data_IF_298221307463
#
_entry.id   IF_298221307463
#
_cell.length_a   1.000
_cell.length_b   1.000
_cell.length_c   1.000
_cell.angle_alpha   90.00
_cell.angle_beta   90.00
_cell.angle_gamma   90.00
#
_symmetry.space_group_name_H-M   'P 1'
#
loop_
_entity.id
_entity.type
_entity.pdbx_description
1 polymer ?
#
# COMPACT_ATOMS: atom_id res chain seq x y z
N UNK A 1 10.15 -21.91 6.31
CA UNK A 1 11.09 -22.46 7.46
C UNK A 1 10.58 -21.44 8.18
N UNK A 2 10.59 -20.16 8.12
CA UNK A 2 10.34 -19.21 9.52
C UNK A 2 9.37 -19.57 10.52
N UNK A 3 8.07 -20.17 10.06
CA UNK A 3 7.19 -20.62 11.12
C UNK A 3 7.39 -22.36 11.71
N UNK A 4 8.13 -22.83 11.17
CA UNK A 4 8.89 -24.28 11.35
C UNK A 4 9.58 -23.83 12.19
N UNK A 5 10.10 -23.36 12.78
CA UNK A 5 11.07 -22.65 14.03
C UNK A 5 10.56 -22.19 15.12
N UNK A 6 9.38 -20.95 14.84
CA UNK A 6 8.20 -20.65 15.46
C UNK A 6 7.13 -20.16 14.79
N UNK A 7 6.17 -20.75 15.37
CA UNK A 7 4.52 -20.65 14.71
C UNK A 7 4.15 -19.22 15.28
N UNK A 8 4.64 -18.68 16.44
CA UNK A 8 4.11 -17.27 16.98
C UNK A 8 4.67 -15.94 16.45
N UNK A 9 5.91 -16.39 15.35
CA UNK A 9 6.70 -14.82 14.66
C UNK A 9 5.66 -14.63 13.64
N UNK A 10 5.31 -13.53 13.92
CA UNK A 10 4.59 -12.82 12.52
C UNK A 10 5.86 -12.67 11.52
N UNK A 11 5.21 -12.75 10.86
CA UNK A 11 6.22 -12.12 9.15
C UNK A 11 5.72 -12.13 8.53
N UNK A 12 5.84 -10.77 7.58
CA UNK A 12 5.16 -9.87 6.63
C UNK A 12 6.48 -9.24 6.25
N UNK A 13 6.31 -8.29 4.86
CA UNK A 13 6.72 -8.33 3.86
C UNK A 13 6.01 -5.90 3.70
N UNK A 14 7.13 -5.81 2.70
CA UNK A 14 6.80 -3.91 2.77
C UNK A 14 7.06 -4.33 0.92
N UNK A 15 5.99 -3.65 -0.20
CA UNK A 15 6.76 -4.22 -1.55
C UNK A 15 5.86 -2.84 -1.82
N UNK A 16 6.34 -2.50 -3.27
CA UNK A 16 5.57 -1.17 -4.02
C UNK A 16 4.22 -1.93 -4.90
N UNK A 17 3.48 -1.05 -4.25
CA UNK A 17 1.91 -1.07 -4.76
C UNK A 17 1.64 -1.25 -6.27
N UNK A 18 2.99 -0.55 -7.24
CA UNK A 18 2.75 -0.46 -8.53
C UNK A 18 3.06 -2.11 -9.34
N UNK A 19 1.79 -3.02 -9.33
CA UNK A 19 2.07 -4.78 -9.28
C UNK A 19 2.17 -4.29 -10.77
N UNK A 20 1.84 -3.89 -11.50
CA UNK A 20 1.75 -3.73 -12.93
C UNK A 20 3.43 -3.13 -13.58
N UNK A 21 4.19 -3.03 -13.03
CA UNK A 21 5.58 -2.85 -13.50
C UNK A 21 7.02 -3.76 -12.49
N UNK A 22 5.85 -4.47 -11.33
CA UNK A 22 7.08 -5.10 -10.00
C UNK A 22 7.38 -6.45 -10.76
N UNK A 23 7.09 -6.90 -11.49
CA UNK A 23 7.20 -8.02 -12.03
C UNK A 23 9.22 -7.58 -12.61
N UNK A 24 9.00 -6.29 -12.85
CA UNK A 24 10.93 -6.42 -13.38
C UNK A 24 11.48 -6.39 -12.29
N UNK A 25 11.04 -6.39 -11.23
CA UNK A 25 12.14 -6.70 -9.85
C UNK A 25 11.77 -8.43 -9.45
N UNK A 26 11.33 -9.29 -10.25
CA UNK A 26 11.35 -10.77 -10.44
C UNK A 26 10.40 -10.75 -9.05
N UNK A 27 9.32 -10.26 -8.79
CA UNK A 27 8.67 -10.15 -7.38
C UNK A 27 7.61 -10.67 -7.57
N UNK A 28 6.26 -11.52 -7.39
CA UNK A 28 5.07 -11.58 -7.32
C UNK A 28 4.25 -11.64 -5.71
N UNK A 29 4.00 -10.24 -5.42
CA UNK A 29 3.31 -10.35 -4.08
C UNK A 29 1.93 -10.64 -3.85
N UNK A 30 0.97 -10.78 -5.06
CA UNK A 30 -0.45 -11.15 -4.96
C UNK A 30 -0.25 -12.70 -4.30
N UNK A 31 -1.58 -12.70 -4.40
CA UNK A 31 -2.26 -13.88 -3.80
C UNK A 31 -2.39 -14.98 -5.20
N UNK A 32 -2.23 -16.59 -4.84
CA UNK A 32 -1.93 -17.36 -5.70
C UNK A 32 -3.40 -18.20 -6.20
N UNK A 33 -4.67 -17.19 -5.77
CA UNK A 33 -5.95 -17.13 -6.33
C UNK A 33 -6.33 -16.17 -7.68
N UNK A 34 -5.31 -14.65 -7.75
CA UNK A 34 -5.27 -13.59 -8.59
C UNK A 34 -4.61 -14.42 -9.95
N UNK A 35 -5.63 -14.89 -10.57
CA UNK A 35 -5.19 -14.82 -12.12
C UNK A 35 -4.58 -13.89 -12.92
N UNK A 36 -2.90 -13.70 -12.48
CA UNK A 36 -2.19 -12.96 -13.21
C UNK A 36 -2.45 -12.64 -14.91
N UNK A 37 -2.04 -13.68 -15.38
CA UNK A 37 -2.23 -13.52 -16.77
C UNK A 37 -3.54 -13.12 -17.59
N UNK A 38 -4.54 -13.51 -16.99
CA UNK A 38 -6.11 -12.87 -17.64
C UNK A 38 -6.02 -10.92 -17.69
N UNK A 39 -5.05 -10.56 -16.58
CA UNK A 39 -5.19 -9.32 -16.58
C UNK A 39 -3.71 -8.44 -16.80
N UNK A 40 -2.47 -9.57 -16.94
CA UNK A 40 -1.48 -8.68 -17.59
C UNK A 40 -1.01 -9.33 -18.71
N UNK A 41 -1.10 -9.98 -19.75
CA UNK A 41 -1.01 -10.69 -20.36
C UNK A 41 0.46 -10.44 -21.79
N UNK A 42 0.80 -9.52 -21.27
CA UNK A 42 1.81 -9.35 -22.24
C UNK A 42 3.20 -9.85 -21.33
N UNK A 43 3.25 -9.77 -19.71
CA UNK A 43 4.31 -10.09 -18.98
C UNK A 43 4.03 -11.25 -18.32
N UNK A 44 2.98 -11.87 -17.89
CA UNK A 44 2.42 -12.86 -16.57
C UNK A 44 1.75 -14.27 -18.19
N UNK A 45 2.77 -15.32 -17.45
CA UNK A 45 2.34 -16.70 -17.84
C UNK A 45 1.14 -17.63 -17.03
N UNK A 46 0.54 -18.18 -17.65
CA UNK A 46 -0.61 -19.25 -16.72
C UNK A 46 -0.15 -19.44 -15.62
N UNK A 47 1.34 -19.88 -15.72
CA UNK A 47 1.91 -20.39 -14.29
C UNK A 47 2.02 -19.42 -13.12
N UNK A 48 2.39 -18.26 -13.59
CA UNK A 48 2.75 -17.47 -13.19
C UNK A 48 2.27 -16.70 -11.96
N UNK A 49 1.27 -17.09 -11.78
CA UNK A 49 -0.08 -17.05 -10.36
C UNK A 49 0.55 -17.80 -9.00
N UNK A 50 1.07 -18.48 -9.74
CA UNK A 50 1.50 -19.70 -8.68
C UNK A 50 2.69 -19.54 -7.83
N UNK A 51 3.36 -18.44 -8.35
CA UNK A 51 4.44 -18.17 -7.38
C UNK A 51 4.02 -16.94 -6.95
N UNK A 52 2.81 -16.32 -6.51
CA UNK A 52 2.20 -15.63 -5.56
C UNK A 52 2.70 -16.22 -4.48
N UNK A 53 2.68 -15.24 -3.52
CA UNK A 53 2.97 -15.79 -2.00
C UNK A 53 2.28 -14.90 -0.73
N UNK A 54 1.68 -13.97 -0.86
CA UNK A 54 0.58 -13.60 -0.20
C UNK A 54 0.17 -14.65 0.95
N UNK A 55 -0.63 -15.66 0.70
CA UNK A 55 -0.87 -16.89 1.83
C UNK A 55 0.12 -17.03 2.36
N UNK A 56 1.81 -16.87 2.32
CA UNK A 56 2.35 -17.41 3.34
C UNK A 56 2.84 -15.74 4.23
N UNK A 57 2.29 -14.86 3.87
CA UNK A 57 2.77 -13.92 4.95
C UNK A 57 1.24 -13.83 6.36
N UNK A 58 1.48 -13.01 7.17
CA UNK A 58 0.39 -12.48 8.19
C UNK A 58 0.46 -11.19 7.70
N UNK A 59 1.05 -10.51 7.82
CA UNK A 59 1.02 -8.46 6.67
C UNK A 59 1.55 -8.50 6.07
N UNK A 60 1.11 -7.61 4.85
CA UNK A 60 1.64 -6.55 3.78
C UNK A 60 1.76 -4.84 4.06
N UNK A 61 2.83 -4.52 3.95
CA UNK A 61 3.03 -3.13 3.76
C UNK A 61 3.08 -2.74 2.59
N UNK A 62 2.06 -2.33 1.59
CA UNK A 62 1.50 -1.67 0.45
C UNK A 62 2.17 0.11 0.04
N UNK A 63 3.47 0.26 -0.15
CA UNK A 63 3.96 1.69 -0.75
C UNK A 63 2.77 1.85 -1.92
N UNK A 64 1.56 2.81 -1.43
CA UNK A 64 0.99 3.42 -2.28
C UNK A 64 1.67 4.87 -2.55
N UNK A 65 3.04 4.89 -3.27
CA UNK A 65 3.51 6.11 -3.55
C UNK A 65 3.33 6.67 -4.87
N UNK A 66 2.41 7.86 -4.80
CA UNK A 66 2.04 8.73 -5.74
C UNK A 66 2.29 10.10 -5.94
N UNK A 67 2.34 10.91 -6.81
CA UNK A 67 2.06 12.37 -6.64
C UNK A 67 1.54 12.97 -5.78
N UNK A 68 1.59 14.46 -5.07
CA UNK A 68 0.69 14.83 -4.18
C UNK A 68 -0.93 15.28 -4.89
N UNK A 69 -0.75 15.22 -6.21
CA UNK A 69 -1.91 15.48 -6.91
C UNK A 69 -2.80 13.71 -7.54
N UNK A 70 -2.41 13.08 -6.84
CA UNK A 70 -2.69 11.84 -7.27
C UNK A 70 -3.14 11.09 -6.34
N UNK A 71 -3.86 11.45 -5.14
CA UNK A 71 -4.16 11.05 -3.99
C UNK A 71 -5.31 9.93 -4.16
N UNK A 72 -6.71 10.42 -4.55
CA UNK A 72 -7.96 9.89 -4.90
C UNK A 72 -7.93 9.79 -6.30
N UNK A 73 -8.60 8.74 -6.60
CA UNK A 73 -9.08 8.50 -8.42
C UNK A 73 -9.00 6.59 -8.22
N UNK A 74 -10.11 5.97 -9.50
CA UNK A 74 -9.42 4.79 -9.58
C UNK A 74 -8.72 4.07 -10.78
N UNK A 75 -7.71 5.34 -10.96
CA UNK A 75 -6.24 4.58 -11.83
C UNK A 75 -5.31 4.17 -11.09
N UNK A 76 -4.57 3.07 -11.29
CA UNK A 76 -3.82 2.63 -10.37
C UNK A 76 -2.74 3.31 -9.58
N UNK A 77 -2.22 4.32 -10.51
CA UNK A 77 -1.09 5.33 -10.54
C UNK A 77 -1.93 6.43 -8.86
N UNK A 78 -2.89 6.42 -8.26
CA UNK A 78 -3.45 6.81 -7.42
C UNK A 78 -3.02 6.01 -6.30
N UNK A 79 -2.61 6.94 -5.26
CA UNK A 79 -2.91 6.29 -3.88
C UNK A 79 -4.01 5.49 -3.30
N UNK A 80 -4.95 5.86 -3.54
CA UNK A 80 -6.60 5.01 -3.91
C UNK A 80 -6.32 4.04 -4.16
N UNK A 81 -6.62 3.90 -5.60
CA UNK A 81 -6.06 3.32 -6.94
C UNK A 81 -5.24 1.79 -5.83
N UNK A 82 -3.73 2.22 -5.78
CA UNK A 82 -3.00 1.27 -5.45
C UNK A 82 -3.46 0.76 -4.37
N UNK A 83 -4.37 1.08 -3.25
CA UNK A 83 -5.12 0.28 -2.17
C UNK A 83 -6.14 -0.20 -2.66
N UNK A 84 -6.79 -0.17 -3.28
CA UNK A 84 -7.78 -0.92 -4.51
C UNK A 84 -7.49 -2.13 -5.08
N UNK A 85 -6.47 -1.52 -6.16
CA UNK A 85 -6.21 -2.56 -6.60
C UNK A 85 -5.19 -4.07 -5.86
N UNK A 86 -4.75 -3.31 -4.37
CA UNK A 86 -3.95 -4.39 -4.00
C UNK A 86 -4.70 -5.22 -3.06
N UNK A 87 -5.96 -4.77 -2.51
CA UNK A 87 -7.55 -5.33 -2.49
C UNK A 87 -7.82 -6.62 -3.27
N UNK A 88 -7.58 -6.43 -4.57
CA UNK A 88 -7.99 -7.03 -5.44
C UNK A 88 -7.32 -8.03 -5.80
N UNK A 89 -5.63 -7.56 -5.99
CA UNK A 89 -4.18 -8.44 -6.11
C UNK A 89 -4.07 -9.60 -4.90
N UNK A 90 -4.35 -9.46 -3.72
CA UNK A 90 -4.55 -10.20 -2.27
C UNK A 90 -5.72 -11.05 -2.17
N UNK A 91 -6.50 -10.96 -2.96
CA UNK A 91 -7.83 -11.79 -2.95
C UNK A 91 -8.09 -12.23 -1.37
N UNK A 92 -8.04 -11.36 -0.07
CA UNK A 92 -8.51 -11.52 1.50
C UNK A 92 -7.26 -12.81 2.12
N UNK A 93 -6.28 -13.01 1.09
CA UNK A 93 -5.43 -14.30 1.80
C UNK A 93 -4.57 -13.56 2.89
N UNK A 94 -4.20 -12.43 2.91
CA UNK A 94 -3.32 -11.53 3.80
C UNK A 94 -4.01 -10.17 4.58
N UNK A 95 -4.23 -9.64 5.18
CA UNK A 95 -4.03 -8.50 5.79
C UNK A 95 -3.37 -7.45 5.24
N UNK A 96 -3.39 -5.81 4.76
CA UNK A 96 -2.52 -4.95 4.19
C UNK A 96 -2.45 -3.85 4.74
N UNK A 97 -1.04 -2.87 4.52
CA UNK A 97 -1.81 -1.95 5.09
C UNK A 97 -1.26 -0.63 4.07
N UNK A 98 -1.65 0.18 3.60
CA UNK A 98 -1.70 1.10 2.48
C UNK A 98 -0.70 2.25 3.02
N UNK A 99 0.35 3.23 2.26
CA UNK A 99 1.01 3.62 2.71
C UNK A 99 1.71 5.04 2.12
N UNK A 100 1.75 6.61 2.09
CA UNK A 100 2.21 7.29 1.23
C UNK A 100 3.64 7.04 1.47
N UNK A 101 4.40 7.81 0.21
CA UNK A 101 5.77 8.39 0.46
C UNK A 101 5.25 9.90 0.29
N UNK A 102 5.72 10.33 1.66
CA UNK A 102 5.48 11.58 1.85
C UNK A 102 6.73 13.01 1.99
N UNK A 103 7.25 12.50 1.27
CA UNK A 103 8.84 13.13 0.94
C UNK A 103 9.58 12.82 -0.36
N UNK A 104 9.71 11.85 -0.88
CA UNK A 104 10.20 11.62 -1.92
C UNK A 104 9.88 11.56 -3.41
N UNK A 105 8.28 11.50 -3.22
CA UNK A 105 7.53 11.07 -4.33
C UNK A 105 7.43 12.47 -4.69
N UNK A 106 6.82 13.05 -6.30
CA UNK A 106 6.57 14.37 -7.08
C UNK A 106 5.40 14.96 -6.53
N UNK A 107 6.02 16.10 -5.74
CA UNK A 107 5.18 17.55 -5.23
C UNK A 107 5.67 16.85 -3.65
N UNK A 108 5.95 15.98 -3.15
CA UNK A 108 6.34 16.20 -1.66
C UNK A 108 7.94 16.46 -1.56
N UNK A 109 8.33 17.00 -2.30
CA UNK A 109 10.15 16.99 -1.66
C UNK A 109 10.23 18.05 -1.02
N UNK A 110 9.57 19.41 -0.95
CA UNK A 110 9.49 20.65 -0.52
C UNK A 110 9.07 20.61 1.07
N UNK A 111 8.43 19.79 1.36
CA UNK A 111 7.73 20.15 2.65
C UNK A 111 6.24 21.02 2.36
N UNK A 112 5.82 21.35 1.59
CA UNK A 112 4.81 22.03 1.73
C UNK A 112 3.31 21.80 1.64
N UNK A 113 3.19 20.52 1.58
CA UNK A 113 1.75 19.63 1.96
C UNK A 113 1.04 19.15 3.15
N UNK A 114 1.19 19.51 3.92
CA UNK A 114 0.70 19.33 5.20
C UNK A 114 -0.68 18.93 5.27
N UNK A 115 -1.27 20.39 4.43
CA UNK A 115 -2.76 20.14 4.61
C UNK A 115 -3.21 18.64 3.18
N UNK A 116 -2.16 17.79 2.57
CA UNK A 116 -2.69 16.56 1.50
C UNK A 116 -2.40 15.89 2.96
N UNK A 117 -2.30 15.57 3.91
CA UNK A 117 -1.79 14.33 4.75
C UNK A 117 -2.73 13.84 4.94
N UNK A 118 -3.68 14.88 5.64
CA UNK A 118 -5.20 14.34 5.68
C UNK A 118 -5.94 13.57 4.76
N UNK A 119 -5.74 13.78 3.31
CA UNK A 119 -6.27 12.91 2.46
C UNK A 119 -5.51 11.39 2.22
N UNK A 120 -4.40 11.68 2.52
CA UNK A 120 -3.57 10.94 2.16
C UNK A 120 -3.72 9.44 3.07
N UNK A 121 -4.18 9.78 4.44
CA UNK A 121 -4.85 8.54 5.28
C UNK A 121 -5.92 7.98 5.10
N UNK A 122 -7.04 9.02 4.85
CA UNK A 122 -8.72 8.92 4.22
C UNK A 122 -8.25 7.82 3.02
N UNK A 123 -7.85 8.16 1.69
CA UNK A 123 -7.69 7.50 0.59
C UNK A 123 -7.01 5.94 0.73
N UNK A 124 -5.58 5.42 1.77
CA UNK A 124 -5.02 4.37 2.06
C UNK A 124 -6.12 3.62 3.52
N UNK A 125 -6.45 4.23 4.16
CA UNK A 125 -7.09 3.45 5.31
C UNK A 125 -8.62 3.13 4.63
N UNK A 126 -9.00 4.08 3.83
CA UNK A 126 -10.28 3.53 3.47
C UNK A 126 -10.48 1.87 2.43
N UNK A 127 -9.58 1.91 1.66
CA UNK A 127 -9.14 0.66 0.91
C UNK A 127 -8.26 -0.12 1.30
N UNK A 128 -7.63 -0.52 2.69
CA UNK A 128 -6.83 -1.40 3.04
C UNK A 128 -7.42 -1.54 4.69
N UNK A 129 -6.51 -2.56 5.21
CA UNK A 129 -6.85 -3.18 6.62
C UNK A 129 -6.31 -1.76 7.38
N UNK A 130 -5.09 -0.84 7.76
CA UNK A 130 -4.91 -0.37 8.01
C UNK A 130 -3.26 1.17 7.13
N UNK A 131 -2.78 1.40 7.94
CA UNK A 131 -2.08 2.43 7.74
C UNK A 131 -0.78 2.62 7.89
N UNK A 132 -0.04 3.05 7.00
CA UNK A 132 1.93 3.59 7.41
C UNK A 132 2.17 4.77 6.51
N UNK A 133 3.37 5.33 7.26
CA UNK A 133 3.42 6.82 6.13
C UNK A 133 5.38 6.30 6.17
N UNK A 134 5.79 6.37 4.88
CA UNK A 134 6.27 6.53 4.68
C UNK A 134 7.61 8.00 4.30
N UNK A 135 8.16 9.03 5.18
CA UNK A 135 8.67 7.95 6.06
C UNK A 135 8.62 8.88 7.59
N UNK A 136 9.23 8.37 8.98
CA UNK A 136 9.15 9.34 10.00
C UNK A 136 10.20 10.15 10.21
N UNK A 137 11.37 10.43 9.23
CA UNK A 137 12.22 11.53 9.27
C UNK A 137 11.09 12.80 8.19
N UNK A 138 10.83 12.19 7.04
CA UNK A 138 9.93 13.45 6.66
C UNK A 138 8.62 14.04 7.61
N UNK A 139 8.28 13.24 8.49
CA UNK A 139 7.33 13.55 9.24
C UNK A 139 7.77 14.68 10.03
N UNK A 140 9.10 14.20 10.49
CA UNK A 140 10.04 15.29 11.09
C UNK A 140 10.34 16.36 11.18
N UNK A 141 10.80 16.12 9.37
CA UNK A 141 11.81 17.64 9.17
C UNK A 141 10.74 18.63 9.10
N UNK A 142 9.79 18.05 8.05
CA UNK A 142 8.61 19.00 7.75
C UNK A 142 7.30 19.44 8.45
N UNK A 143 7.58 18.86 9.91
CA UNK A 143 6.46 18.96 11.16
C UNK A 143 5.05 18.70 10.71
N UNK A 144 4.97 16.91 10.56
CA UNK A 144 3.14 16.84 9.64
C UNK A 144 2.94 16.20 10.90
N UNK A 145 3.30 16.38 12.27
CA UNK A 145 2.33 15.64 13.63
C UNK A 145 0.93 15.58 13.61
N UNK A 146 0.87 17.95 13.25
CA UNK A 146 -0.96 18.05 13.58
C UNK A 146 -1.62 17.55 12.33
N UNK A 147 -1.39 17.94 11.09
CA UNK A 147 -1.49 17.18 9.81
C UNK A 147 -2.04 16.08 9.88
N UNK A 148 -1.02 14.79 10.42
CA UNK A 148 -1.19 13.33 10.90
C UNK A 148 -2.16 13.49 12.00
N UNK A 149 -2.32 13.92 13.01
CA UNK A 149 -3.16 14.06 14.18
C UNK A 149 -5.01 14.08 13.57
N UNK A 150 -5.09 15.62 12.67
CA UNK A 150 -6.04 15.70 11.69
C UNK A 150 -6.86 14.69 10.68
N UNK A 151 -5.60 14.27 10.35
CA UNK A 151 -6.37 12.77 9.58
C UNK A 151 -6.93 11.59 10.36
N UNK A 152 -6.07 11.52 11.00
CA UNK A 152 -6.13 10.35 12.20
C UNK A 152 -8.21 10.69 12.78
N UNK A 153 -7.72 11.95 13.57
CA UNK A 153 -9.42 12.29 14.22
C UNK A 153 -10.50 12.43 13.11
N UNK A 154 -10.12 13.00 11.79
CA UNK A 154 -11.60 12.24 11.30
C UNK A 154 -11.56 10.86 10.89
N UNK A 155 -10.86 9.73 10.39
CA UNK A 155 -10.84 8.91 9.99
C UNK A 155 -11.59 8.34 11.26
N UNK A 156 -11.42 8.48 12.46
CA UNK A 156 -12.04 8.06 13.70
C UNK A 156 -13.64 8.68 13.94
N UNK A 157 -13.90 9.52 13.74
CA UNK A 157 -14.96 10.50 13.72
C UNK A 157 -15.91 9.63 12.87
N UNK A 158 -15.40 9.39 11.57
CA UNK A 158 -16.20 8.80 10.22
C UNK A 158 -16.93 7.28 10.76
N UNK A 159 -15.80 6.38 11.84
CA UNK A 159 -16.06 4.85 12.02
C UNK A 159 -17.31 4.98 13.56
N UNK A 160 -17.45 6.16 13.66
CA UNK A 160 -18.22 6.18 15.59
C UNK A 160 -20.12 6.76 14.56
N UNK A 161 -20.09 6.98 13.34
CA UNK A 161 -21.47 7.12 13.09
C UNK A 161 -21.71 5.84 12.74
#
# INVERSE_FOLDING_TARGET
KVKSVNNNIKFGVYVGAWYSTYYTSGVNWASPKYNTSAYYPKWATSDNKNYGYADYLDYIFLGAYASVNNIYGGGEWTMEGFCKNGRELLQGDVPFAGGPDIGNSTGWTDGGQSAKIPDTIDACISNSDGFFAFDLCHVKKYDYWNAFKTGFDKYLESIEE
#
